data_IF_521362362806
#
_entry.id   IF_521362362806
#
_cell.length_a   1.000
_cell.length_b   1.000
_cell.length_c   1.000
_cell.angle_alpha   90.00
_cell.angle_beta   90.00
_cell.angle_gamma   90.00
#
_symmetry.space_group_name_H-M   'P 1'
#
loop_
_entity.id
_entity.type
_entity.pdbx_description
1 polymer ?
#
# COMPACT_ATOMS: atom_id res chain seq x y z
N UNK A 1 -24.15 -12.21 10.99
CA UNK A 1 -24.05 -12.57 9.75
C UNK A 1 -22.39 -12.54 9.61
N UNK A 2 -21.55 -13.15 9.18
CA UNK A 2 -20.14 -12.90 9.21
C UNK A 2 -19.78 -11.92 8.39
N UNK A 3 -19.11 -10.80 8.70
CA UNK A 3 -18.69 -9.94 7.78
C UNK A 3 -18.13 -10.26 6.46
N UNK A 4 -18.17 -9.64 5.03
CA UNK A 4 -17.90 -9.82 4.37
C UNK A 4 -15.81 -9.50 4.30
N UNK A 5 -15.39 -10.20 3.95
CA UNK A 5 -13.64 -9.73 3.79
C UNK A 5 -12.90 -9.54 2.97
N UNK A 6 -12.32 -8.42 3.11
CA UNK A 6 -11.69 -8.24 1.51
C UNK A 6 -10.98 -9.33 0.72
N UNK A 7 -10.98 -9.01 -0.80
CA UNK A 7 -11.64 -7.82 -1.49
C UNK A 7 -12.86 -7.93 -1.90
N UNK A 8 -13.46 -7.20 -2.28
CA UNK A 8 -14.65 -6.81 -2.93
C UNK A 8 -14.54 -6.70 -4.50
N UNK A 9 -15.95 -6.57 -4.56
CA UNK A 9 -15.92 -6.58 -6.55
C UNK A 9 -15.89 -5.00 -6.92
N UNK A 10 -16.39 -4.35 -6.12
CA UNK A 10 -15.40 -2.48 -6.12
C UNK A 10 -14.56 -2.12 -4.55
N UNK A 11 -13.64 -1.78 -5.31
CA UNK A 11 -12.74 -1.63 -4.35
C UNK A 11 -11.55 -0.77 -4.30
N UNK A 12 -11.08 -0.16 -3.11
CA UNK A 12 -9.65 0.72 -2.95
C UNK A 12 -8.26 0.61 -2.56
N UNK A 13 -6.97 0.71 -3.26
CA UNK A 13 -6.16 0.55 -2.44
C UNK A 13 -6.00 1.19 -1.45
N UNK A 14 -6.51 2.73 -1.17
CA UNK A 14 -7.19 3.01 0.16
C UNK A 14 -6.39 4.57 0.86
N UNK A 15 -5.56 5.44 0.17
CA UNK A 15 -5.12 6.40 0.07
C UNK A 15 -5.85 7.59 -0.58
N UNK A 16 -6.10 8.66 -0.39
CA UNK A 16 -7.11 9.45 -0.70
C UNK A 16 -6.60 11.05 -0.81
N UNK A 17 -7.00 12.08 -1.69
CA UNK A 17 -6.46 13.34 -1.61
C UNK A 17 -6.63 14.47 -0.43
N UNK A 18 -5.21 14.55 -0.02
CA UNK A 18 -5.77 15.30 1.29
C UNK A 18 -6.08 17.20 0.74
N UNK A 19 -6.96 17.28 1.48
CA UNK A 19 -7.87 18.93 1.63
C UNK A 19 -6.96 19.84 2.28
N UNK A 20 -6.82 21.09 1.32
CA UNK A 20 -5.84 21.97 1.49
C UNK A 20 -5.97 22.59 3.41
N UNK A 21 -6.95 22.51 3.61
CA UNK A 21 -7.29 22.42 5.00
C UNK A 21 -6.30 21.42 6.14
N UNK A 22 -6.13 20.35 5.49
CA UNK A 22 -4.87 19.62 6.42
C UNK A 22 -3.52 19.82 6.23
N UNK A 23 -3.48 20.16 4.79
CA UNK A 23 -2.11 20.90 4.41
C UNK A 23 -1.21 22.10 5.27
N UNK A 24 -2.69 22.93 5.71
CA UNK A 24 -1.88 24.05 5.70
C UNK A 24 -2.26 23.70 8.06
N UNK A 25 -2.70 22.84 8.33
CA UNK A 25 -2.89 22.50 9.50
C UNK A 25 -1.69 21.80 9.82
N UNK A 26 -0.75 20.90 9.01
CA UNK A 26 0.50 20.22 9.05
C UNK A 26 1.81 21.49 9.21
N UNK A 27 1.27 22.09 8.07
CA UNK A 27 2.48 23.36 7.79
C UNK A 27 2.26 23.57 9.02
N UNK A 28 1.05 24.41 9.50
CA UNK A 28 1.54 25.06 10.63
C UNK A 28 1.83 24.62 12.15
N UNK A 29 1.84 23.38 12.27
CA UNK A 29 2.55 22.28 13.32
C UNK A 29 3.57 22.30 13.02
N UNK A 30 4.82 21.90 11.65
CA UNK A 30 5.93 22.06 11.64
C UNK A 30 6.34 22.95 11.80
N UNK A 31 5.69 24.46 11.50
CA UNK A 31 5.87 25.98 11.95
C UNK A 31 5.68 26.12 13.66
N UNK A 32 5.47 25.10 14.08
CA UNK A 32 5.05 25.42 15.93
C UNK A 32 3.71 26.22 16.05
N UNK A 33 3.17 26.74 15.35
CA UNK A 33 2.10 27.21 15.28
C UNK A 33 0.65 26.78 16.06
N UNK A 34 0.57 25.49 15.84
CA UNK A 34 -0.42 24.84 16.89
C UNK A 34 0.10 23.51 17.06
N UNK A 35 -0.42 22.78 18.07
CA UNK A 35 -0.01 22.15 19.44
C UNK A 35 -0.13 20.44 18.32
N UNK A 36 0.06 19.47 18.76
CA UNK A 36 -0.20 18.20 18.30
C UNK A 36 -2.27 17.80 18.14
N UNK A 37 -2.67 18.29 19.21
CA UNK A 37 -3.51 18.13 19.72
C UNK A 37 -4.70 18.78 18.85
N UNK A 38 -3.96 20.04 18.65
CA UNK A 38 -4.71 20.54 17.61
C UNK A 38 -4.71 20.55 16.39
N UNK A 39 -3.83 19.84 16.10
CA UNK A 39 -3.63 18.95 14.58
C UNK A 39 -4.09 17.55 14.24
N UNK A 40 -4.20 16.67 15.52
CA UNK A 40 -4.83 15.49 15.79
C UNK A 40 -6.55 15.73 15.50
N UNK A 41 -7.44 17.15 16.22
CA UNK A 41 -8.26 17.54 15.65
C UNK A 41 -9.27 17.76 14.60
N UNK A 42 -8.00 18.35 13.87
CA UNK A 42 -8.63 18.56 12.77
C UNK A 42 -8.26 17.34 11.45
N UNK A 43 -7.19 16.35 11.68
CA UNK A 43 -7.46 15.15 11.30
C UNK A 43 -8.22 14.32 11.65
N UNK A 44 -9.21 14.28 12.69
CA UNK A 44 -10.37 13.50 13.27
C UNK A 44 -11.25 13.73 12.46
N UNK A 45 -11.31 15.61 12.03
CA UNK A 45 -12.91 15.99 11.50
C UNK A 45 -12.52 15.65 10.11
N UNK A 46 -11.20 15.75 9.59
CA UNK A 46 -11.47 15.28 7.81
C UNK A 46 -11.59 14.03 7.46
N UNK A 47 -11.13 13.06 8.78
CA UNK A 47 -10.95 11.62 8.66
C UNK A 47 -12.98 11.59 8.48
N UNK A 48 -13.46 11.75 9.24
CA UNK A 48 -14.60 11.39 9.73
C UNK A 48 -15.56 12.24 8.21
N UNK A 49 -15.01 13.05 7.70
CA UNK A 49 -16.07 13.70 6.66
C UNK A 49 -15.46 12.77 5.30
N UNK A 50 -14.00 12.49 5.31
CA UNK A 50 -13.73 11.17 4.43
C UNK A 50 -14.25 10.09 4.68
N UNK A 51 -14.82 9.65 5.33
CA UNK A 51 -15.21 8.21 5.57
C UNK A 51 -16.74 8.32 5.63
N UNK A 52 -17.44 9.46 5.51
CA UNK A 52 -18.78 9.59 5.36
C UNK A 52 -18.69 9.70 3.58
N UNK A 53 -18.28 10.34 3.23
CA UNK A 53 -17.95 10.33 1.67
C UNK A 53 -17.70 8.80 1.05
N UNK A 54 -16.79 7.88 1.53
CA UNK A 54 -16.45 7.00 1.17
C UNK A 54 -17.94 6.12 1.33
N UNK A 55 -18.51 6.53 2.62
CA UNK A 55 -20.08 5.41 2.53
C UNK A 55 -21.23 5.93 1.33
N UNK A 56 -21.11 7.55 1.57
CA UNK A 56 -22.29 7.76 0.19
C UNK A 56 -21.33 7.43 -1.29
N UNK A 57 -20.45 7.17 -1.48
CA UNK A 57 -19.93 6.30 -2.47
C UNK A 57 -20.53 5.17 -2.62
N UNK A 58 -21.12 4.50 -1.90
CA UNK A 58 -21.44 2.93 -1.41
C UNK A 58 -19.64 1.66 -1.46
N UNK A 59 -18.54 2.35 -0.78
CA UNK A 59 -17.32 1.45 -0.87
C UNK A 59 -18.06 0.69 0.46
N UNK A 60 -17.64 -0.62 0.16
CA UNK A 60 -17.60 -1.64 1.04
C UNK A 60 -16.52 -1.88 2.61
N UNK A 61 -15.51 -0.64 1.88
CA UNK A 61 -13.87 -0.95 2.63
C UNK A 61 -13.93 0.71 2.78
N UNK A 62 -13.93 1.22 4.71
CA UNK A 62 -13.45 2.53 4.78
C UNK A 62 -11.74 2.77 5.17
N UNK A 63 -11.15 3.46 4.75
CA UNK A 63 -9.76 4.18 5.22
C UNK A 63 -9.87 5.25 5.96
N UNK A 64 -8.70 5.62 6.74
CA UNK A 64 -8.36 6.84 6.81
C UNK A 64 -8.04 7.76 5.65
N UNK A 65 -7.68 7.28 4.78
CA UNK A 65 -7.24 7.89 3.66
C UNK A 65 -5.95 8.20 3.61
N UNK A 66 -5.21 7.80 4.66
CA UNK A 66 -3.89 7.83 4.86
C UNK A 66 -3.61 9.58 5.10
N UNK A 67 -4.81 10.20 5.96
CA UNK A 67 -4.57 11.73 6.42
C UNK A 67 -3.28 12.18 7.27
N UNK A 68 -3.67 11.07 7.91
CA UNK A 68 -2.28 11.14 8.95
C UNK A 68 -0.87 10.92 9.05
N UNK A 69 -0.64 10.78 7.52
CA UNK A 69 0.90 10.43 6.52
C UNK A 69 0.99 11.53 5.83
N UNK A 70 2.41 12.09 5.89
CA UNK A 70 3.11 12.37 5.04
C UNK A 70 3.89 11.77 3.92
N UNK A 71 4.23 10.44 4.16
CA UNK A 71 4.72 9.16 3.67
C UNK A 71 3.61 8.10 3.79
N UNK A 72 3.46 7.38 2.53
CA UNK A 72 2.74 6.55 3.04
C UNK A 72 3.08 4.89 3.73
N UNK A 73 4.44 5.22 3.83
CA UNK A 73 5.51 3.88 4.50
C UNK A 73 5.91 4.69 5.79
N UNK A 74 7.04 5.79 5.66
CA UNK A 74 7.97 6.14 6.69
C UNK A 74 7.40 6.49 7.89
N UNK A 75 5.86 7.27 7.62
CA UNK A 75 5.23 7.41 8.72
C UNK A 75 5.01 6.51 10.38
N UNK A 76 4.51 4.82 8.82
CA UNK A 76 4.60 3.46 10.03
C UNK A 76 5.64 3.49 10.01
N UNK A 77 7.13 3.47 9.22
CA UNK A 77 8.23 2.85 10.09
C UNK A 77 8.65 3.69 11.29
N UNK A 78 8.50 4.97 10.95
CA UNK A 78 8.94 5.53 12.32
C UNK A 78 7.79 5.32 13.63
N UNK A 79 7.03 4.60 13.42
CA UNK A 79 6.00 4.13 14.44
C UNK A 79 6.38 2.97 15.33
N UNK A 80 7.64 2.27 14.81
CA UNK A 80 8.47 1.40 15.52
C UNK A 80 9.57 1.65 16.63
N UNK A 81 9.49 1.24 17.83
CA UNK A 81 10.46 1.18 18.41
C UNK A 81 11.93 1.42 18.00
N UNK A 82 12.61 2.36 18.53
CA UNK A 82 14.12 2.62 17.89
C UNK A 82 14.82 2.79 16.55
N UNK A 83 13.01 3.46 16.23
CA UNK A 83 13.42 4.17 14.60
C UNK A 83 13.23 5.30 14.84
N UNK A 84 13.84 6.42 14.47
CA UNK A 84 13.94 7.68 14.08
C UNK A 84 13.85 8.46 12.53
N UNK A 85 12.76 9.51 12.29
CA UNK A 85 13.18 10.14 11.39
C UNK A 85 14.52 10.57 10.97
N UNK A 86 14.92 10.87 9.90
CA UNK A 86 16.25 11.47 9.00
C UNK A 86 15.80 12.22 7.90
N UNK A 87 16.75 13.21 7.29
CA UNK A 87 16.61 13.12 5.99
C UNK A 87 17.99 13.07 5.60
N UNK A 88 17.74 12.53 4.44
CA UNK A 88 19.21 11.93 3.21
C UNK A 88 19.40 13.04 2.60
N UNK A 89 20.27 12.98 1.38
CA UNK A 89 20.92 14.14 0.70
C UNK A 89 20.16 14.39 -0.37
N UNK A 90 18.93 12.88 -0.97
CA UNK A 90 17.92 12.72 -1.80
C UNK A 90 17.13 12.33 -1.61
N UNK A 91 15.62 12.75 -2.12
CA UNK A 91 14.58 11.89 -1.92
C UNK A 91 14.50 10.50 -2.80
N UNK A 92 13.37 10.36 -2.81
CA UNK A 92 12.71 9.10 -3.82
C UNK A 92 12.88 9.73 -5.16
N UNK A 93 13.37 9.03 -6.21
CA UNK A 93 13.32 9.36 -7.63
C UNK A 93 11.82 8.72 -8.54
N UNK A 94 11.21 10.09 -9.58
CA UNK A 94 10.43 9.07 -10.06
C UNK A 94 10.53 10.05 -11.11
N UNK A 95 9.74 8.99 -12.27
CA UNK A 95 10.21 9.96 -13.90
C UNK A 95 10.14 11.60 -13.67
N UNK A 96 10.87 12.13 -13.90
CA UNK A 96 10.81 13.14 -13.98
C UNK A 96 10.72 14.41 -12.48
N UNK A 97 10.71 13.34 -11.48
CA UNK A 97 10.22 13.96 -9.90
C UNK A 97 11.29 13.43 -9.33
N UNK A 98 11.47 14.39 -8.02
CA UNK A 98 12.10 13.71 -6.63
C UNK A 98 11.68 14.20 -5.52
N UNK A 99 10.96 13.60 -4.20
CA UNK A 99 10.61 13.50 -3.24
C UNK A 99 11.02 14.25 -2.65
N UNK A 100 10.55 15.01 -1.33
CA UNK A 100 11.77 15.56 -0.44
C UNK A 100 12.31 14.29 0.42
N UNK A 101 13.60 14.93 0.75
CA UNK A 101 13.99 14.21 1.39
C UNK A 101 14.28 12.81 2.51
N UNK A 102 13.13 12.61 3.12
CA UNK A 102 12.17 11.97 4.16
C UNK A 102 13.43 10.54 4.36
N UNK A 103 13.71 9.98 5.50
CA UNK A 103 14.28 8.90 5.80
C UNK A 103 14.08 8.18 7.27
N UNK A 104 14.85 7.40 7.41
CA UNK A 104 14.96 6.45 8.30
C UNK A 104 16.14 5.99 9.60
N UNK A 105 17.02 6.21 10.68
CA UNK A 105 17.53 5.95 10.75
C UNK A 105 17.51 4.97 12.51
N UNK A 106 18.30 3.63 12.49
CA UNK A 106 18.30 2.75 13.72
C UNK A 106 18.80 3.94 14.92
N UNK A 107 18.32 3.64 15.82
CA UNK A 107 18.94 3.81 17.43
C UNK A 107 19.08 2.96 18.48
N UNK A 108 18.37 1.80 17.85
CA UNK A 108 18.49 0.73 18.68
C UNK A 108 18.06 -0.81 18.13
N UNK A 109 17.72 -1.96 18.63
CA UNK A 109 16.82 -2.87 17.69
C UNK A 109 15.50 -2.43 18.10
N UNK A 110 15.18 -2.96 16.92
CA UNK A 110 13.61 -2.94 16.07
C UNK A 110 12.81 -3.80 16.97
N UNK A 111 11.93 -3.19 17.74
CA UNK A 111 10.23 -3.52 18.45
C UNK A 111 8.94 -3.23 17.54
N UNK A 112 7.79 -3.88 17.93
CA UNK A 112 6.68 -3.63 17.64
C UNK A 112 5.48 -2.89 18.41
N UNK A 113 5.94 -2.79 19.89
CA UNK A 113 4.74 -2.79 20.70
C UNK A 113 4.31 -0.99 20.76
N UNK A 114 3.27 -0.37 21.39
CA UNK A 114 2.37 0.48 21.04
C UNK A 114 2.55 1.05 19.81
N UNK A 115 3.02 0.54 18.63
CA UNK A 115 2.54 1.40 17.28
C UNK A 115 1.24 2.05 17.78
N UNK A 116 1.85 3.57 16.99
CA UNK A 116 0.67 4.34 16.98
C UNK A 116 -0.27 4.15 15.65
N UNK A 117 -0.16 3.18 14.49
CA UNK A 117 -1.34 2.91 13.55
C UNK A 117 -2.46 1.95 14.81
N UNK A 118 -2.45 1.71 15.61
CA UNK A 118 -3.50 0.85 16.48
C UNK A 118 -4.36 1.62 16.64
N UNK A 119 -4.11 2.73 17.03
CA UNK A 119 -4.69 3.95 18.02
C UNK A 119 -5.37 4.86 16.59
N UNK A 120 -4.61 4.75 14.86
CA UNK A 120 -5.45 5.00 13.93
C UNK A 120 -6.68 4.07 13.31
N UNK A 121 -5.99 2.86 13.69
CA UNK A 121 -7.08 1.99 13.51
C UNK A 121 -8.61 2.17 14.04
N UNK A 122 -7.91 2.39 15.58
CA UNK A 122 -9.42 2.31 16.62
C UNK A 122 -10.63 3.56 16.09
N UNK A 123 -9.94 4.63 15.53
CA UNK A 123 -10.73 5.67 15.35
C UNK A 123 -11.46 5.37 13.87
N UNK A 124 -10.83 4.72 12.69
CA UNK A 124 -11.84 4.32 11.86
C UNK A 124 -12.70 3.25 11.63
N UNK A 125 -12.41 2.37 12.68
CA UNK A 125 -13.48 1.18 13.30
C UNK A 125 -14.45 1.60 14.43
N UNK A 126 -14.75 2.92 14.79
CA UNK A 126 -16.11 3.48 15.11
C UNK A 126 -17.08 3.59 14.47
N UNK A 127 -16.27 3.78 12.61
CA UNK A 127 -17.54 4.19 11.80
C UNK A 127 -18.07 2.73 11.00
N UNK A 128 -17.63 1.83 11.60
CA UNK A 128 -18.00 0.42 11.03
C UNK A 128 -19.33 0.25 11.10
N UNK A 129 -20.13 -0.78 10.32
CA UNK A 129 -21.74 -0.88 10.31
C UNK A 129 -21.94 -2.03 9.42
N UNK A 130 -22.93 -2.66 8.92
CA UNK A 130 -23.52 -3.85 8.60
C UNK A 130 -22.84 -3.89 7.02
N UNK A 131 -22.63 -2.79 6.58
CA UNK A 131 -22.48 -2.50 4.95
C UNK A 131 -20.80 -2.67 4.81
N UNK A 132 -20.01 -1.96 5.73
CA UNK A 132 -18.57 -1.37 5.67
C UNK A 132 -18.00 -1.76 6.63
N UNK A 133 -16.45 -2.21 6.48
CA UNK A 133 -15.45 -2.74 7.50
C UNK A 133 -14.16 -1.72 6.92
N UNK A 134 -13.73 -1.17 7.99
CA UNK A 134 -12.37 -0.77 8.23
C UNK A 134 -11.01 -1.40 7.95
N UNK A 135 -10.24 -0.83 7.16
CA UNK A 135 -9.06 -1.57 6.93
C UNK A 135 -7.83 -0.54 7.46
N UNK A 136 -6.75 -1.66 6.94
CA UNK A 136 -5.50 -0.41 7.73
C UNK A 136 -4.67 -1.10 6.62
N UNK A 137 -3.70 0.35 5.88
CA UNK A 137 -2.67 -0.47 5.01
C UNK A 137 -1.98 -0.09 5.84
N UNK A 138 -0.50 -0.83 5.54
CA UNK A 138 0.50 -1.11 5.89
C UNK A 138 1.73 -0.87 4.97
N UNK A 139 3.11 -0.31 5.16
CA UNK A 139 3.90 -1.06 4.14
C UNK A 139 4.68 -2.13 4.56
N UNK A 140 4.57 -2.98 3.49
CA UNK A 140 5.53 -4.47 3.54
C UNK A 140 6.62 -4.13 4.27
N UNK A 141 6.82 -5.86 5.37
CA UNK A 141 8.14 -5.94 5.80
C UNK A 141 9.88 -5.82 4.61
N UNK A 142 9.42 -6.02 3.26
CA UNK A 142 10.35 -6.06 2.54
C UNK A 142 10.17 -4.51 2.27
N UNK A 143 9.53 -3.54 1.94
CA UNK A 143 9.63 -2.38 2.39
C UNK A 143 10.63 -1.74 3.35
N UNK A 144 10.30 -1.97 4.63
CA UNK A 144 11.25 -1.70 5.66
C UNK A 144 12.43 -1.89 5.26
N UNK A 145 12.28 -3.42 5.24
CA UNK A 145 14.05 -3.86 5.10
C UNK A 145 14.92 -3.12 3.89
N UNK A 146 14.29 -2.56 2.84
CA UNK A 146 14.73 -2.06 1.26
C UNK A 146 15.58 -0.79 2.04
N UNK A 147 14.16 -0.09 3.21
CA UNK A 147 15.00 1.21 3.89
C UNK A 147 15.74 1.16 4.45
N UNK A 148 15.86 0.30 5.32
CA UNK A 148 17.00 0.20 6.22
C UNK A 148 18.39 -0.01 5.40
N UNK A 149 18.32 -0.28 4.45
CA UNK A 149 19.91 -0.21 3.44
C UNK A 149 19.89 0.25 2.68
N UNK A 150 18.77 1.44 1.89
CA UNK A 150 18.34 2.61 1.47
C UNK A 150 19.78 3.74 1.60
N UNK A 151 20.54 3.83 0.66
CA UNK A 151 22.10 4.79 0.56
C UNK A 151 22.91 4.61 1.83
N UNK A 152 23.07 5.41 2.84
CA UNK A 152 23.88 5.49 3.87
C UNK A 152 23.17 4.47 4.69
N UNK A 153 21.63 4.55 5.28
CA UNK A 153 20.75 4.26 6.05
C UNK A 153 21.68 2.41 6.47
N UNK A 154 22.15 2.40 5.34
CA UNK A 154 22.73 0.44 6.00
C UNK A 154 24.37 0.72 6.60
N UNK A 155 24.61 2.03 6.92
CA UNK A 155 25.96 2.09 7.88
C UNK A 155 25.08 2.14 9.57
N UNK A 156 24.21 2.40 9.46
CA UNK A 156 23.70 2.88 11.00
C UNK A 156 22.71 1.08 10.90
N UNK A 157 22.21 1.00 9.97
CA UNK A 157 21.47 -0.32 10.14
C UNK A 157 22.68 -1.46 10.63
N UNK A 158 23.64 -1.33 10.13
CA UNK A 158 24.92 -2.60 10.04
C UNK A 158 25.10 -2.68 11.83
N UNK A 159 25.26 -1.43 12.34
CA UNK A 159 25.95 -1.38 13.66
C UNK A 159 25.09 -1.38 14.67
N UNK A 160 23.60 -2.14 14.32
CA UNK A 160 23.10 -2.24 14.86
C UNK A 160 21.99 -4.05 14.68
N UNK A 161 22.43 -4.62 13.75
CA UNK A 161 22.62 -5.62 13.26
C UNK A 161 23.74 -6.18 12.37
N UNK A 162 24.70 -6.74 12.68
CA UNK A 162 25.63 -7.10 12.19
C UNK A 162 25.29 -8.29 11.18
N UNK A 163 24.35 -8.66 11.78
CA UNK A 163 23.80 -10.40 11.25
C UNK A 163 22.40 -9.81 10.99
N UNK A 164 22.55 -9.91 9.41
CA UNK A 164 21.18 -9.88 8.25
C UNK A 164 20.21 -10.80 9.17
N UNK A 165 20.19 -12.04 9.18
CA UNK A 165 19.26 -12.93 9.95
C UNK A 165 18.28 -12.59 10.95
N UNK A 166 19.33 -11.95 12.00
CA UNK A 166 18.85 -11.23 13.24
C UNK A 166 17.87 -9.67 12.84
N UNK A 167 18.38 -9.14 11.83
CA UNK A 167 17.24 -8.02 11.54
C UNK A 167 16.36 -8.92 10.62
N UNK A 168 15.97 -9.55 10.07
CA UNK A 168 14.45 -10.40 9.63
C UNK A 168 13.87 -10.81 10.61
N UNK A 169 14.36 -11.67 11.52
CA UNK A 169 13.91 -12.00 12.51
C UNK A 169 12.75 -10.80 13.58
N UNK A 170 13.80 -9.99 13.45
CA UNK A 170 13.02 -8.98 14.69
C UNK A 170 12.18 -8.02 13.63
N UNK A 171 12.41 -7.76 12.46
CA UNK A 171 11.27 -7.10 11.49
C UNK A 171 10.10 -7.64 11.67
N UNK A 172 10.52 -9.10 11.29
CA UNK A 172 8.86 -10.10 11.18
C UNK A 172 8.54 -9.96 12.53
N UNK A 173 9.31 -9.80 13.70
CA UNK A 173 8.73 -10.12 15.14
C UNK A 173 7.57 -9.17 15.33
N UNK A 174 8.49 -7.94 14.91
CA UNK A 174 7.07 -6.40 15.18
C UNK A 174 6.36 -6.34 14.42
N UNK A 175 6.51 -6.85 13.09
CA UNK A 175 5.06 -7.12 12.35
C UNK A 175 3.99 -7.50 12.95
N UNK A 176 4.62 -8.75 13.51
CA UNK A 176 3.87 -9.66 14.05
C UNK A 176 2.98 -8.75 15.33
N UNK A 177 3.87 -8.17 15.73
CA UNK A 177 3.15 -7.81 17.08
C UNK A 177 2.08 -6.40 16.64
N UNK A 178 2.21 -6.05 15.93
CA UNK A 178 1.80 -4.67 15.66
C UNK A 178 0.12 -5.45 14.65
N UNK A 179 0.36 -6.41 13.72
CA UNK A 179 -0.99 -7.46 13.43
C UNK A 179 -1.75 -7.32 14.43
N UNK A 180 -1.18 -8.45 15.34
CA UNK A 180 -1.80 -8.68 16.98
C UNK A 180 -2.27 -7.51 17.22
N UNK A 181 -1.76 -6.39 17.18
CA UNK A 181 -2.21 -5.30 18.26
C UNK A 181 -3.53 -4.40 17.42
N UNK A 182 -3.69 -4.72 16.36
CA UNK A 182 -4.56 -4.26 15.29
C UNK A 182 -6.03 -5.52 15.35
N UNK A 183 -5.63 -6.42 14.94
CA UNK A 183 -6.83 -7.76 15.41
C UNK A 183 -6.99 -7.88 16.45
N UNK A 184 -7.00 -7.63 17.43
CA UNK A 184 -7.24 -7.30 19.05
C UNK A 184 -7.63 -5.75 19.40
N UNK A 185 -7.07 -5.11 18.26
CA UNK A 185 -8.38 -3.64 18.40
C UNK A 185 -9.60 -3.98 17.37
N UNK A 186 -9.61 -5.43 16.49
CA UNK A 186 -10.99 -5.64 15.97
C UNK A 186 -10.99 -5.44 14.67
N UNK A 187 -9.66 -5.28 13.94
CA UNK A 187 -9.27 -5.15 12.52
C UNK A 187 -9.42 -6.93 12.18
N UNK A 188 -9.92 -6.77 10.86
CA UNK A 188 -10.43 -8.47 10.25
C UNK A 188 -10.12 -8.04 8.54
N UNK A 189 -9.34 -6.67 8.58
CA UNK A 189 -8.58 -6.34 7.14
C UNK A 189 -7.76 -5.61 7.27
N UNK A 190 -6.35 -6.30 6.44
CA UNK A 190 -5.21 -5.67 6.57
C UNK A 190 -4.54 -5.74 5.12
N UNK A 191 -4.17 -5.05 4.42
CA UNK A 191 -3.19 -4.39 3.35
C UNK A 191 -1.49 -4.24 3.18
N UNK A 192 -0.72 -4.99 3.08
CA UNK A 192 0.36 -4.54 2.62
C UNK A 192 0.38 -3.53 1.34
N UNK A 193 1.27 -3.04 1.25
CA UNK A 193 1.83 -1.69 0.72
C UNK A 193 2.96 -2.25 0.34
N UNK A 194 3.24 -2.76 -1.19
CA UNK A 194 4.68 -3.01 -1.34
C UNK A 194 5.28 -2.39 -2.70
N UNK A 195 6.39 -1.91 -2.83
CA UNK A 195 6.85 -1.05 -3.87
C UNK A 195 7.71 -1.92 -4.54
N UNK A 196 8.33 -2.86 -3.57
CA UNK A 196 9.71 -3.81 -3.90
C UNK A 196 9.43 -4.51 -4.68
N UNK A 197 8.16 -5.38 -4.70
CA UNK A 197 8.15 -6.31 -5.95
C UNK A 197 8.50 -5.50 -7.68
N UNK A 198 7.46 -4.47 -7.42
CA UNK A 198 7.55 -3.85 -8.74
C UNK A 198 8.43 -2.96 -9.10
N UNK A 199 9.74 -2.64 -8.16
CA UNK A 199 11.39 -2.44 -8.57
C UNK A 199 11.68 -3.48 -9.03
N UNK A 200 11.45 -4.98 -8.87
CA UNK A 200 12.34 -6.12 -9.38
C UNK A 200 11.17 -6.23 -11.17
N UNK A 201 10.57 -5.66 -10.91
CA UNK A 201 9.69 -6.00 -12.65
C UNK A 201 10.34 -4.86 -13.37
N UNK A 202 11.26 -3.73 -13.30
CA UNK A 202 12.40 -2.88 -14.15
C UNK A 202 13.48 -3.33 -14.33
N UNK A 203 13.68 -3.97 -15.42
CA UNK A 203 14.85 -4.24 -15.73
C UNK A 203 16.31 -3.40 -15.77
N UNK A 204 15.59 -1.50 -16.43
CA UNK A 204 16.46 -0.85 -16.25
C UNK A 204 16.55 -0.15 -14.93
N UNK A 205 15.95 -0.44 -14.37
CA UNK A 205 15.82 0.42 -12.78
C UNK A 205 16.81 -0.60 -11.70
N UNK A 206 16.38 -2.04 -12.23
CA UNK A 206 17.46 -3.05 -11.12
C UNK A 206 18.84 -3.05 -11.94
N UNK A 207 18.75 -3.14 -13.18
CA UNK A 207 20.46 -2.79 -13.54
C UNK A 207 20.82 -1.84 -13.09
N UNK A 208 20.34 -0.83 -13.09
CA UNK A 208 20.71 0.63 -12.73
C UNK A 208 20.94 0.75 -11.29
N UNK A 209 20.60 -0.01 -10.35
CA UNK A 209 21.19 -0.15 -8.92
C UNK A 209 22.07 -1.25 -8.55
N UNK A 210 21.89 -2.20 -9.70
CA UNK A 210 22.94 -3.31 -8.83
C UNK A 210 24.65 -2.90 -8.94
N UNK A 211 25.37 -2.34 -7.77
CA UNK A 211 26.87 -2.01 -7.57
C UNK A 211 27.09 -3.45 -7.57
N UNK A 212 26.69 -4.61 -7.16
CA UNK A 212 27.02 -6.12 -7.08
C UNK A 212 26.52 -7.20 -7.54
N UNK A 213 27.08 -7.45 -8.43
CA UNK A 213 26.83 -8.21 -9.51
C UNK A 213 26.10 -9.75 -8.96
N UNK A 214 26.94 -10.05 -7.96
CA UNK A 214 26.11 -11.32 -7.25
C UNK A 214 24.99 -11.22 -7.07
N UNK A 215 24.12 -10.08 -6.61
CA UNK A 215 22.36 -9.79 -6.45
C UNK A 215 21.78 -9.85 -6.93
N UNK A 216 20.71 -11.26 -7.15
CA UNK A 216 20.05 -11.55 -8.20
C UNK A 216 18.90 -11.59 -7.99
N UNK A 217 17.96 -11.07 -9.16
CA UNK A 217 15.92 -10.38 -8.96
C UNK A 217 15.76 -11.58 -7.92
N UNK A 218 16.08 -13.00 -8.30
CA UNK A 218 15.55 -14.63 -7.65
C UNK A 218 16.20 -14.08 -6.40
N UNK A 219 17.03 -13.85 -5.51
CA UNK A 219 17.86 -14.02 -4.49
C UNK A 219 16.98 -12.67 -3.49
N UNK A 220 16.85 -11.29 -4.03
CA UNK A 220 15.92 -10.74 -3.81
C UNK A 220 14.81 -10.81 -3.63
N UNK A 221 14.01 -11.51 -4.43
CA UNK A 221 12.84 -11.53 -4.39
C UNK A 221 12.39 -13.01 -3.43
N UNK A 222 13.15 -14.07 -3.34
CA UNK A 222 13.09 -14.46 -2.18
C UNK A 222 13.52 -14.32 -0.62
N UNK A 223 13.97 -13.60 -0.52
CA UNK A 223 14.49 -12.72 0.69
C UNK A 223 13.19 -12.66 1.02
N UNK A 224 12.79 -11.36 0.16
CA UNK A 224 11.64 -10.24 0.43
C UNK A 224 9.95 -11.48 0.65
N UNK A 225 9.97 -12.54 -0.12
CA UNK A 225 9.11 -13.68 0.00
C UNK A 225 9.24 -13.91 1.47
N UNK A 226 10.41 -14.31 1.98
CA UNK A 226 10.40 -15.09 3.51
C UNK A 226 10.63 -14.23 4.40
N UNK A 227 10.67 -12.73 4.26
CA UNK A 227 10.05 -11.70 5.58
C UNK A 227 8.82 -11.77 5.26
N UNK A 228 8.16 -11.42 4.35
CA UNK A 228 6.81 -11.07 3.99
C UNK A 228 5.83 -12.22 4.85
N UNK A 229 6.39 -13.43 4.90
CA UNK A 229 5.63 -14.73 4.99
C UNK A 229 5.89 -14.82 6.42
N UNK A 230 7.02 -14.21 6.97
CA UNK A 230 7.52 -14.81 8.32
C UNK A 230 7.21 -13.61 9.12
N UNK A 231 6.49 -12.59 8.57
CA UNK A 231 5.47 -11.52 9.73
C UNK A 231 4.20 -11.85 9.68
N UNK A 232 3.68 -12.74 8.91
CA UNK A 232 2.33 -13.38 8.92
C UNK A 232 2.16 -14.64 9.34
N UNK A 233 3.26 -15.43 9.92
CA UNK A 233 3.03 -16.63 10.88
C UNK A 233 2.03 -16.65 11.57
N UNK A 234 0.92 -17.18 12.24
CA UNK A 234 -0.26 -17.54 13.09
C UNK A 234 -0.51 -16.26 12.85
N UNK A 235 -0.73 -15.62 11.83
CA UNK A 235 -1.89 -14.57 11.74
C UNK A 235 -3.71 -15.59 12.10
N UNK A 236 -4.57 -14.86 12.36
CA UNK A 236 -6.01 -15.64 12.80
C UNK A 236 -6.53 -15.65 11.19
N UNK A 237 -7.19 -16.86 10.45
CA UNK A 237 -7.74 -17.25 9.81
C UNK A 237 -8.78 -16.28 9.13
N UNK A 238 -9.53 -15.70 10.14
CA UNK A 238 -10.49 -14.76 10.24
C UNK A 238 -9.92 -13.46 9.56
N UNK A 239 -8.97 -12.50 9.83
CA UNK A 239 -8.33 -12.10 9.34
C UNK A 239 -8.05 -11.52 7.91
N UNK A 240 -8.39 -11.21 7.02
CA UNK A 240 -8.14 -11.12 5.87
C UNK A 240 -6.90 -10.28 5.69
N UNK A 241 -5.60 -10.82 4.50
CA UNK A 241 -4.57 -9.96 4.56
C UNK A 241 -4.33 -9.81 2.96
N UNK A 242 -4.13 -8.73 2.82
CA UNK A 242 -4.03 -8.52 0.84
C UNK A 242 -2.81 -7.91 0.85
N UNK A 243 -2.25 -7.66 -0.34
CA UNK A 243 -0.97 -7.09 -0.60
C UNK A 243 -1.24 -6.32 -2.12
N UNK A 244 -0.93 -4.85 -2.20
CA UNK A 244 -0.89 -4.06 -3.11
C UNK A 244 0.73 -4.08 -3.52
N UNK A 245 0.67 -4.22 -5.20
CA UNK A 245 2.16 -4.23 -5.59
C UNK A 245 2.06 -3.30 -6.54
N UNK A 246 2.80 -1.81 -5.86
CA UNK A 246 3.24 -0.74 -6.52
C UNK A 246 4.43 -0.57 -7.59
N UNK A 247 3.93 0.65 -8.40
CA UNK A 247 5.28 1.23 -9.41
C UNK A 247 5.67 2.09 -8.93
N UNK A 248 5.34 2.50 -7.57
CA UNK A 248 5.20 3.98 -7.20
C UNK A 248 3.70 5.00 -7.95
N UNK A 249 3.52 6.09 -6.76
CA UNK A 249 2.95 6.83 -7.12
C UNK A 249 3.15 8.04 -6.45
N UNK A 250 3.58 9.45 -7.34
CA UNK A 250 3.93 10.63 -6.42
C UNK A 250 3.78 11.38 -7.44
N UNK A 251 2.75 12.08 -7.22
CA UNK A 251 2.18 12.98 -8.16
C UNK A 251 1.91 13.15 -9.96
N UNK A 252 1.19 12.04 -9.91
CA UNK A 252 1.11 11.56 -11.08
C UNK A 252 1.81 11.05 -11.97
N UNK A 253 3.45 10.42 -11.13
CA UNK A 253 4.01 9.73 -11.88
C UNK A 253 4.50 8.15 -11.54
N UNK A 254 5.52 7.49 -11.93
CA UNK A 254 5.94 6.42 -11.25
C UNK A 254 7.27 6.43 -11.25
N UNK A 255 7.83 5.42 -10.17
CA UNK A 255 8.93 5.01 -10.34
C UNK A 255 9.66 3.63 -10.87
N UNK A 256 9.03 2.76 -11.21
CA UNK A 256 9.33 1.85 -12.35
C UNK A 256 8.42 1.35 -12.91
N UNK A 257 8.86 0.84 -14.10
CA UNK A 257 7.84 -0.03 -15.40
C UNK A 257 8.52 -1.77 -15.37
N UNK A 258 7.16 -2.17 -16.36
CA UNK A 258 7.68 -3.70 -16.62
C UNK A 258 6.74 -4.55 -15.88
N UNK A 259 6.07 -5.76 -16.75
CA UNK A 259 5.48 -6.64 -16.92
C UNK A 259 5.67 -7.78 -14.90
N UNK A 260 4.72 -8.23 -14.65
CA UNK A 260 4.68 -8.80 -13.35
C UNK A 260 5.40 -10.36 -14.02
N UNK A 261 6.28 -10.44 -14.74
CA UNK A 261 6.86 -11.82 -15.34
C UNK A 261 8.15 -12.37 -14.45
N UNK A 262 8.88 -11.51 -14.31
CA UNK A 262 10.22 -11.85 -13.23
C UNK A 262 9.82 -12.15 -12.06
N UNK A 263 8.74 -11.65 -11.23
CA UNK A 263 8.29 -11.96 -9.73
C UNK A 263 6.79 -13.15 -9.51
N UNK A 264 6.05 -12.77 -10.53
CA UNK A 264 4.63 -13.43 -10.32
C UNK A 264 5.08 -15.20 -9.89
N UNK A 265 6.20 -15.86 -10.61
CA UNK A 265 6.51 -17.61 -9.92
C UNK A 265 6.35 -17.24 -8.44
N UNK A 266 7.06 -16.26 -8.06
CA UNK A 266 7.44 -16.20 -6.23
C UNK A 266 6.45 -15.72 -5.35
N UNK A 267 5.70 -14.20 -6.51
CA UNK A 267 4.96 -13.57 -5.34
C UNK A 267 3.95 -13.96 -5.89
N UNK A 268 3.33 -14.67 -6.70
CA UNK A 268 1.50 -15.02 -6.96
C UNK A 268 1.65 -15.97 -6.20
N UNK A 269 2.78 -17.48 -6.34
CA UNK A 269 2.47 -18.69 -6.13
C UNK A 269 2.90 -18.94 -4.49
N UNK A 270 3.53 -18.25 -4.01
CA UNK A 270 4.09 -18.27 -2.74
C UNK A 270 4.35 -17.51 -1.55
N UNK A 271 3.57 -16.51 -1.33
CA UNK A 271 2.86 -14.97 -0.64
C UNK A 271 2.04 -15.57 -0.03
N UNK A 272 1.85 -15.63 1.39
CA UNK A 272 1.13 -15.81 2.61
C UNK A 272 -0.02 -14.71 2.28
N UNK A 273 -0.59 -14.47 1.54
CA UNK A 273 -2.53 -13.18 1.43
C UNK A 273 -3.42 -13.93 0.97
N UNK A 274 -4.27 -13.20 0.83
CA UNK A 274 -5.64 -13.93 0.48
C UNK A 274 -5.76 -13.12 -0.50
N UNK A 275 -5.34 -12.14 -1.31
CA UNK A 275 -5.39 -11.37 -2.60
C UNK A 275 -4.49 -10.64 -3.18
N UNK A 276 -4.56 -10.09 -4.17
CA UNK A 276 -3.07 -8.97 -4.37
C UNK A 276 -4.01 -7.53 -5.45
N UNK A 277 -3.28 -6.61 -4.93
CA UNK A 277 -4.04 -5.38 -6.10
C UNK A 277 -3.13 -4.76 -6.70
N UNK A 278 -3.47 -5.39 -7.84
CA UNK A 278 -2.13 -5.11 -9.31
C UNK A 278 -2.36 -4.13 -9.85
N UNK A 279 -1.57 -3.02 -10.58
CA UNK A 279 -1.04 -2.21 -11.61
C UNK A 279 -1.15 -2.60 -12.64
N UNK A 280 -2.39 -2.23 -13.66
CA UNK A 280 -2.88 -2.90 -15.06
C UNK A 280 -3.62 -1.67 -15.82
N UNK A 281 -3.19 -0.35 -15.05
CA UNK A 281 -4.11 0.88 -15.84
C UNK A 281 -3.35 1.54 -17.42
N UNK A 282 -1.80 0.78 -17.68
CA UNK A 282 -1.50 1.48 -18.77
C UNK A 282 -0.60 0.45 -19.33
N UNK A 283 0.25 0.51 -20.37
CA UNK A 283 1.64 0.01 -20.93
C UNK A 283 2.48 -0.34 -20.20
N UNK A 284 2.62 0.80 -19.32
CA UNK A 284 3.95 -0.01 -18.50
C UNK A 284 3.69 -1.15 -17.58
N UNK A 285 2.87 -1.75 -17.28
CA UNK A 285 2.62 -2.51 -15.98
C UNK A 285 2.12 -4.03 -16.93
N UNK A 286 2.72 -4.14 -18.26
CA UNK A 286 2.46 -5.57 -18.86
C UNK A 286 1.23 -6.36 -19.26
N UNK A 287 0.94 -6.79 -19.79
CA UNK A 287 -0.15 -8.13 -19.87
C UNK A 287 -0.74 -8.88 -18.42
N UNK A 288 -1.55 -9.78 -18.84
CA UNK A 288 -2.44 -10.57 -17.64
C UNK A 288 -1.63 -11.86 -17.42
N UNK A 289 -0.91 -12.24 -18.75
CA UNK A 289 -0.02 -13.33 -18.89
C UNK A 289 0.21 -14.22 -17.58
N UNK A 290 0.88 -13.11 -16.71
CA UNK A 290 1.42 -13.63 -14.96
C UNK A 290 0.44 -13.96 -14.18
N UNK A 291 -0.91 -13.68 -14.08
CA UNK A 291 -1.87 -14.44 -13.48
C UNK A 291 -2.00 -15.53 -13.38
N UNK A 292 -1.53 -16.24 -14.18
CA UNK A 292 -1.37 -17.95 -14.58
C UNK A 292 -0.91 -18.40 -13.06
N UNK A 293 0.03 -17.94 -12.25
CA UNK A 293 0.63 -18.19 -11.42
C UNK A 293 0.31 -17.83 -9.84
N UNK A 294 -1.00 -17.16 -10.10
CA UNK A 294 -1.87 -16.94 -9.19
C UNK A 294 -2.38 -18.22 -8.46
N UNK A 295 -1.97 -18.56 -7.20
CA UNK A 295 -2.78 -19.48 -6.17
C UNK A 295 -4.25 -19.98 -6.49
N UNK A 296 -4.78 -21.32 -6.01
CA UNK A 296 -6.21 -20.88 -6.95
C UNK A 296 -7.04 -20.49 -5.49
N UNK A 297 -6.77 -19.93 -4.17
CA UNK A 297 -6.99 -19.85 -3.28
C UNK A 297 -7.08 -18.45 -2.97
N UNK A 298 -6.59 -17.86 -4.28
CA UNK A 298 -6.40 -15.99 -4.19
C UNK A 298 -7.17 -15.28 -5.08
N UNK A 299 -7.27 -14.22 -4.49
CA UNK A 299 -8.14 -12.97 -5.43
C UNK A 299 -7.23 -12.21 -6.24
N UNK A 300 -8.08 -11.63 -7.30
CA UNK A 300 -6.89 -10.76 -7.75
C UNK A 300 -7.97 -9.33 -7.98
N UNK A 301 -7.67 -8.49 -7.50
CA UNK A 301 -8.05 -6.94 -7.78
C UNK A 301 -7.42 -6.00 -9.02
N UNK A 302 -7.99 -5.94 -10.05
CA UNK A 302 -7.29 -5.90 -11.49
C UNK A 302 -7.55 -3.92 -11.27
N UNK A 303 -5.97 -3.32 -11.40
CA UNK A 303 -6.23 -1.91 -10.99
C UNK A 303 -6.25 -1.07 -12.31
N UNK A 304 -7.15 -0.90 -13.09
CA UNK A 304 -7.72 -0.74 -14.18
C UNK A 304 -7.69 0.82 -14.49
N UNK A 305 -8.29 1.56 -13.60
CA UNK A 305 -8.62 3.04 -13.41
C UNK A 305 -7.51 3.59 -13.05
N UNK A 306 -7.17 4.70 -13.40
CA UNK A 306 -5.93 5.30 -13.30
C UNK A 306 -5.88 6.29 -12.46
N UNK A 307 -5.36 6.61 -11.09
CA UNK A 307 -5.37 7.43 -10.45
C UNK A 307 -4.44 8.86 -10.76
N UNK A 308 -3.83 8.82 -11.85
CA UNK A 308 -2.42 9.46 -12.11
C UNK A 308 -3.19 10.87 -13.26
N UNK A 309 -4.52 10.64 -13.37
CA UNK A 309 -5.08 11.07 -15.07
C UNK A 309 -6.36 11.32 -14.57
N UNK A 310 -7.30 12.97 -14.49
CA UNK A 310 -8.15 12.81 -14.70
C UNK A 310 -9.23 12.44 -15.47
N UNK A 311 -9.11 12.21 -16.84
CA UNK A 311 -9.58 11.36 -17.58
C UNK A 311 -10.23 10.49 -17.07
N UNK A 312 -11.49 10.36 -17.54
CA UNK A 312 -12.21 8.73 -16.77
C UNK A 312 -12.00 7.82 -18.72
N UNK A 313 -11.51 6.91 -17.70
CA UNK A 313 -11.56 5.33 -19.08
C UNK A 313 -13.18 5.02 -19.68
N UNK A 314 -12.92 4.65 -20.66
CA UNK A 314 -14.18 4.22 -21.45
C UNK A 314 -14.03 2.83 -21.20
N UNK A 315 -15.93 2.67 -20.48
CA UNK A 315 -16.24 1.80 -19.43
C UNK A 315 -16.82 -0.05 -20.13
N UNK A 316 -16.70 0.28 -21.42
CA UNK A 316 -16.60 -1.24 -22.71
C UNK A 316 -14.81 -1.72 -22.93
N UNK A 317 -14.06 -0.27 -22.78
CA UNK A 317 -12.62 -1.05 -23.42
C UNK A 317 -11.92 -1.69 -21.86
N UNK A 318 -12.69 -1.14 -20.25
CA UNK A 318 -12.26 -1.61 -18.99
C UNK A 318 -13.02 -2.98 -18.98
N UNK A 319 -14.22 -3.22 -19.57
CA UNK A 319 -14.95 -4.39 -19.53
C UNK A 319 -14.22 -5.39 -20.34
N UNK A 320 -13.75 -5.36 -21.32
CA UNK A 320 -13.01 -6.11 -22.28
C UNK A 320 -11.34 -7.12 -21.72
N UNK A 321 -11.14 -5.41 -21.10
CA UNK A 321 -9.76 -5.68 -20.03
C UNK A 321 -9.92 -6.61 -18.80
N UNK A 322 -10.85 -6.75 -18.58
CA UNK A 322 -11.85 -7.50 -17.10
C UNK A 322 -11.82 -8.96 -17.89
N UNK A 323 -12.61 -9.22 -19.49
CA UNK A 323 -12.71 -10.83 -19.38
C UNK A 323 -11.39 -10.97 -20.44
N UNK A 324 -10.40 -10.05 -20.81
CA UNK A 324 -8.86 -10.70 -21.04
C UNK A 324 -8.41 -10.91 -19.97
N UNK A 325 -8.41 -10.95 -18.99
CA UNK A 325 -8.02 -11.29 -17.56
C UNK A 325 -8.51 -12.87 -17.54
N UNK A 326 -9.62 -12.87 -17.61
CA UNK A 326 -10.53 -14.23 -17.62
C UNK A 326 -9.50 -15.57 -18.29
N UNK A 327 -9.29 -15.15 -19.10
CA UNK A 327 -8.60 -15.99 -19.70
C UNK A 327 -7.34 -16.77 -19.16
N UNK A 328 -6.72 -16.20 -18.03
CA UNK A 328 -5.56 -16.83 -16.93
C UNK A 328 -6.67 -16.79 -15.64
N UNK A 329 -7.39 -16.48 -15.27
CA UNK A 329 -7.89 -16.16 -13.49
C UNK A 329 -9.55 -16.11 -13.99
N UNK A 330 -10.42 -17.28 -13.23
CA UNK A 330 -11.72 -16.93 -13.39
C UNK A 330 -12.70 -15.67 -12.66
N UNK A 331 -13.57 -15.54 -13.18
CA UNK A 331 -14.15 -13.95 -12.70
C UNK A 331 -14.17 -13.71 -11.77
N UNK A 332 -15.11 -14.89 -11.29
CA UNK A 332 -15.17 -15.18 -9.18
C UNK A 332 -13.99 -14.54 -8.62
N UNK A 333 -12.85 -14.92 -8.89
CA UNK A 333 -11.99 -14.03 -8.76
C UNK A 333 -10.88 -13.20 -8.73
N UNK A 334 -11.81 -12.61 -9.54
CA UNK A 334 -11.87 -10.96 -10.35
C UNK A 334 -12.51 -10.01 -9.20
N UNK A 335 -11.68 -8.85 -9.13
CA UNK A 335 -12.14 -7.28 -8.64
C UNK A 335 -11.62 -6.28 -9.56
N UNK A 336 -12.01 -5.07 -8.94
CA UNK A 336 -11.78 -3.87 -9.56
C UNK A 336 -11.64 -2.66 -8.38
N UNK A 337 -10.41 -2.07 -8.96
CA UNK A 337 -10.18 -0.98 -7.81
C UNK A 337 -9.20 0.25 -9.01
N UNK A 338 -9.01 1.13 -8.83
CA UNK A 338 -8.02 2.10 -9.02
C UNK A 338 -6.67 1.45 -8.97
N UNK A 339 -5.90 1.67 -9.88
CA UNK A 339 -4.49 0.90 -9.97
C UNK A 339 -3.60 1.47 -8.38
N UNK A 340 -3.81 2.68 -8.27
CA UNK A 340 -2.99 3.10 -6.80
C UNK A 340 -3.95 3.72 -5.39
N UNK A 341 -3.56 4.02 -5.06
CA UNK A 341 -4.24 5.84 -4.24
C UNK A 341 -3.77 6.83 -5.08
N UNK A 342 -5.14 7.48 -4.05
CA UNK A 342 -4.87 8.74 -5.13
C UNK A 342 -3.57 9.88 -4.65
N UNK A 343 -3.34 9.57 -3.03
CA UNK A 343 -2.51 10.21 -2.72
C UNK A 343 -1.53 9.56 -1.52
N UNK A 344 -0.15 8.81 -2.02
CA UNK A 344 0.81 8.33 -1.31
C UNK A 344 1.86 9.17 -0.97
N UNK A 345 1.84 10.27 -0.83
CA UNK A 345 2.05 11.11 0.01
C UNK A 345 1.11 12.22 -0.37
N UNK A 346 1.50 13.29 0.78
CA UNK A 346 0.92 14.21 1.08
C UNK A 346 0.62 15.15 -0.16
N UNK A 347 1.35 15.42 -0.76
CA UNK A 347 1.18 15.97 -2.40
C UNK A 347 0.16 15.59 -3.04
N UNK A 348 -0.33 14.74 -2.98
CA UNK A 348 -0.88 13.63 -4.27
C UNK A 348 -0.92 14.13 -5.42
N UNK A 349 -1.68 13.59 -6.25
CA UNK A 349 -1.58 13.53 -7.67
C UNK A 349 -2.22 14.28 -7.88
N UNK A 350 -1.79 14.59 -9.16
CA UNK A 350 -2.81 15.96 -9.85
C UNK A 350 -4.31 15.56 -10.51
N UNK A 351 -5.37 15.61 -9.80
CA UNK A 351 -6.40 15.50 -9.57
C UNK A 351 -7.48 16.05 -8.57
N UNK A 352 -8.51 16.76 -9.35
CA UNK A 352 -9.45 17.51 -7.71
C UNK A 352 -10.02 16.20 -7.18
N UNK A 353 -10.71 16.36 -6.33
CA UNK A 353 -11.38 15.77 -5.04
C UNK A 353 -12.79 15.23 -5.78
N UNK A 354 -13.57 16.19 -6.67
CA UNK A 354 -14.20 15.33 -7.58
C UNK A 354 -14.34 14.72 -8.90
N UNK A 355 -13.44 14.80 -9.45
CA UNK A 355 -12.23 13.55 -9.97
C UNK A 355 -11.59 12.25 -9.25
N UNK A 356 -11.46 12.32 -8.58
CA UNK A 356 -11.23 10.87 -7.40
C UNK A 356 -12.25 10.49 -7.22
N UNK A 357 -13.68 11.25 -6.79
CA UNK A 357 -14.73 10.67 -6.56
C UNK A 357 -15.44 10.27 -7.87
N UNK A 358 -15.44 10.67 -9.02
CA UNK A 358 -15.77 10.54 -10.43
C UNK A 358 -15.30 8.74 -10.96
N UNK A 359 -13.82 8.72 -10.64
CA UNK A 359 -12.94 7.72 -10.98
C UNK A 359 -13.88 6.51 -9.99
N UNK A 360 -14.00 7.06 -8.92
CA UNK A 360 -14.79 5.95 -8.09
C UNK A 360 -16.47 5.25 -8.52
N UNK A 361 -16.88 6.15 -8.81
CA UNK A 361 -17.97 5.83 -9.40
C UNK A 361 -18.25 5.38 -10.28
N UNK A 362 -17.63 5.59 -11.66
CA UNK A 362 -16.79 4.69 -12.45
C UNK A 362 -16.42 2.80 -12.35
N UNK A 363 -15.78 2.89 -11.56
CA UNK A 363 -15.23 1.84 -10.64
C UNK A 363 -16.73 1.37 -10.61
N UNK A 364 -17.13 1.35 -9.61
CA UNK A 364 -18.77 1.22 -8.70
C UNK A 364 -19.61 0.30 -10.07
N UNK A 365 -19.84 1.40 -11.05
CA UNK A 365 -20.90 1.38 -12.20
C UNK A 365 -20.30 0.02 -12.88
N UNK A 366 -18.90 0.00 -13.53
CA UNK A 366 -18.00 -1.60 -14.00
C UNK A 366 -18.45 -2.56 -13.00
N UNK A 367 -18.28 -2.74 -11.81
CA UNK A 367 -18.39 -3.39 -10.83
C UNK A 367 -19.72 -4.18 -10.68
N UNK A 368 -20.79 -2.94 -10.70
CA UNK A 368 -22.06 -3.56 -10.93
C UNK A 368 -22.43 -4.13 -11.78
N UNK A 369 -22.02 -3.96 -13.54
CA UNK A 369 -22.46 -4.27 -14.67
C UNK A 369 -21.80 -5.94 -14.75
N UNK A 370 -20.53 -6.43 -14.31
CA UNK A 370 -19.73 -7.31 -14.72
C UNK A 370 -20.24 -8.39 -13.65
N UNK A 371 -20.36 -7.81 -12.36
CA UNK A 371 -20.68 -8.78 -11.18
C UNK A 371 -21.88 -8.76 -10.59
N UNK A 372 -22.96 -8.06 -10.40
CA UNK A 372 -24.22 -7.57 -10.39
C UNK A 372 -24.27 -7.24 -8.77
N UNK A 373 -23.45 -7.17 -8.30
CA UNK A 373 -23.23 -6.27 -6.80
C UNK A 373 -23.60 -4.79 -6.35
#
# INVERSE_FOLDING_TARGET
MSKQLAPFHFDIVGSFLRPAELKEAREAFTKGNITREELTAVEDRLITDLIQKQKAAGLPVITDGEFRRAYWHLDFMWGFNDVKEIELEHGYKFVGQETAPGSLALTGKITGTNHPFVEHFKFVKQFEDEHTTARQTIPAPSQFLAELFREDNGITTRSFYPDLEELIQDIAAAYRQVIKDLYEAGCRNIQFDDCTWGMCCDHAYWTGRQKDKSVTIEGETAKYLRLNNLALEGRPHDLAFTTHVCRGNYNSTWAASGGYEPVAPILFAKENVDAYYLEFDDDRSGGFEPLREVSPNKKVVLGLITSKRPELEDKEVIKERIKEATKYIPLERLCLSPQCGFASCEIGNQLTEEQQWAKLALVKEIAHEVWGD
#
